data_IF_045302734297
#
_entry.id   IF_045302734297
#
_cell.length_a   1.000
_cell.length_b   1.000
_cell.length_c   1.000
_cell.angle_alpha   90.00
_cell.angle_beta   90.00
_cell.angle_gamma   90.00
#
_symmetry.space_group_name_H-M   'P 1'
#
loop_
_entity.id
_entity.type
_entity.pdbx_description
1 polymer ?
#
# COMPACT_ATOMS: atom_id res chain seq x y z
N UNK A 1 9.24 -24.97 -2.21
CA UNK A 1 7.69 -24.61 -1.23
C UNK A 1 7.62 -23.19 -0.88
N UNK A 2 7.34 -22.49 -1.93
CA UNK A 2 7.17 -20.94 -1.63
C UNK A 2 5.72 -20.59 -0.65
N UNK A 3 6.07 -20.11 0.60
CA UNK A 3 5.25 -19.71 1.40
C UNK A 3 4.54 -19.12 0.51
N UNK A 4 3.20 -18.62 0.19
CA UNK A 4 2.37 -18.01 -0.14
C UNK A 4 1.47 -17.66 1.28
N UNK A 5 2.22 -16.36 2.13
CA UNK A 5 2.30 -16.06 3.11
C UNK A 5 0.28 -15.49 2.94
N UNK A 6 -0.74 -16.12 3.20
CA UNK A 6 -2.03 -15.42 2.88
C UNK A 6 -1.65 -14.08 3.26
N UNK A 7 -1.88 -12.81 2.77
CA UNK A 7 -2.00 -11.60 3.32
C UNK A 7 -3.36 -11.36 3.51
N UNK A 8 -3.60 -11.02 4.81
CA UNK A 8 -4.52 -10.86 5.26
C UNK A 8 -5.55 -9.71 4.81
N UNK A 9 -6.90 -9.58 5.07
CA UNK A 9 -7.63 -7.95 4.74
C UNK A 9 -7.13 -6.90 5.41
N UNK A 10 -6.52 -7.34 6.87
CA UNK A 10 -6.66 -6.11 8.01
C UNK A 10 -4.92 -5.91 7.54
N UNK A 11 -4.14 -6.21 7.11
CA UNK A 11 -2.65 -5.84 6.07
C UNK A 11 -2.99 -4.81 5.49
N UNK A 12 -3.85 -5.66 4.08
CA UNK A 12 -3.93 -4.78 3.45
C UNK A 12 -5.06 -3.53 3.35
N UNK A 13 -5.61 -3.85 4.61
CA UNK A 13 -6.89 -2.45 4.96
C UNK A 13 -5.42 -1.14 5.65
N UNK A 14 -4.92 -1.92 6.78
CA UNK A 14 -3.58 -0.93 7.30
C UNK A 14 -2.85 -0.23 6.14
N UNK A 15 -2.37 -0.69 5.43
CA UNK A 15 -1.44 -0.70 3.87
C UNK A 15 -2.07 0.40 3.24
N UNK A 16 -3.46 0.29 2.72
CA UNK A 16 -4.07 1.05 2.51
C UNK A 16 -4.16 2.58 2.49
N UNK A 17 -4.67 2.38 4.10
CA UNK A 17 -4.14 3.59 5.40
C UNK A 17 -3.06 4.32 5.38
N UNK A 18 -2.01 3.26 5.42
CA UNK A 18 -0.48 3.93 5.19
C UNK A 18 -0.25 5.11 4.42
N UNK A 19 -0.82 4.17 3.44
CA UNK A 19 -0.75 4.57 1.53
C UNK A 19 -1.07 6.29 1.66
N UNK A 20 -2.30 6.12 2.60
CA UNK A 20 -3.39 7.25 1.69
C UNK A 20 -2.81 8.69 2.89
N UNK A 21 -2.13 8.48 4.29
CA UNK A 21 -1.56 9.10 4.89
C UNK A 21 -0.49 10.02 4.28
N UNK A 22 0.37 8.95 3.23
CA UNK A 22 2.04 9.11 2.83
C UNK A 22 0.80 10.25 1.95
N UNK A 23 0.01 9.84 1.00
CA UNK A 23 -0.36 10.89 -0.32
C UNK A 23 -0.96 12.37 0.46
N UNK A 24 -1.53 12.32 1.45
CA UNK A 24 -1.79 13.33 2.27
C UNK A 24 -1.04 14.31 2.64
N UNK A 25 0.39 13.45 2.56
CA UNK A 25 1.76 14.40 3.30
C UNK A 25 1.56 14.52 5.06
N UNK A 26 0.56 13.49 5.40
CA UNK A 26 0.47 13.24 6.80
C UNK A 26 1.83 12.30 7.69
N UNK A 27 2.77 11.69 6.92
CA UNK A 27 3.39 10.45 6.84
C UNK A 27 4.45 11.05 5.97
N UNK A 28 6.15 10.65 6.47
CA UNK A 28 6.69 10.53 5.42
C UNK A 28 6.99 9.23 4.86
N UNK A 29 7.61 9.02 3.41
CA UNK A 29 8.15 7.68 2.81
C UNK A 29 8.52 6.89 3.58
N UNK A 30 9.52 6.87 4.26
CA UNK A 30 10.01 6.54 5.33
C UNK A 30 9.08 5.48 6.47
N UNK A 31 8.06 6.30 6.68
CA UNK A 31 6.86 5.55 7.89
C UNK A 31 6.18 4.67 7.18
N UNK A 32 5.37 4.97 5.88
CA UNK A 32 5.06 4.16 4.57
C UNK A 32 5.64 2.84 4.82
N UNK A 33 7.19 3.26 4.24
CA UNK A 33 7.84 1.83 4.33
C UNK A 33 7.94 0.71 5.58
N UNK A 34 7.98 1.50 7.16
CA UNK A 34 7.92 0.69 8.12
C UNK A 34 6.20 0.02 8.48
N UNK A 35 5.10 0.73 7.62
CA UNK A 35 4.32 0.36 8.07
C UNK A 35 3.50 -0.51 7.23
N UNK A 36 4.43 -0.91 6.07
CA UNK A 36 4.10 -1.77 4.99
C UNK A 36 5.26 -2.71 4.47
N UNK A 37 4.93 -4.08 4.45
CA UNK A 37 6.11 -4.59 4.30
C UNK A 37 6.19 -4.79 2.65
N UNK A 38 6.96 -5.25 1.97
CA UNK A 38 6.88 -5.33 0.24
C UNK A 38 5.73 -6.52 0.15
N UNK A 39 5.66 -7.43 0.53
CA UNK A 39 4.94 -8.89 0.54
C UNK A 39 3.36 -7.95 0.27
N UNK A 40 3.16 -7.28 1.43
CA UNK A 40 1.95 -6.16 1.70
C UNK A 40 1.86 -5.44 0.49
N UNK A 41 2.43 -4.67 0.31
CA UNK A 41 2.16 -3.65 -0.68
C UNK A 41 2.65 -3.86 -2.07
N UNK A 42 2.79 -5.43 -2.91
CA UNK A 42 2.76 -6.06 -3.91
C UNK A 42 1.36 -6.36 -3.98
N UNK A 43 0.71 -7.03 -2.64
CA UNK A 43 -0.87 -7.59 -2.86
C UNK A 43 -1.91 -6.03 -2.95
N UNK A 44 -1.13 -5.09 -1.91
CA UNK A 44 -1.78 -3.85 -2.38
C UNK A 44 -2.46 -3.11 -3.90
N UNK A 45 -0.56 -3.25 -4.41
CA UNK A 45 -0.80 -2.71 -5.92
C UNK A 45 -1.21 -3.78 -6.82
N UNK A 46 -1.68 -4.97 -6.60
CA UNK A 46 -2.63 -6.13 -7.12
C UNK A 46 -4.31 -6.37 -6.96
N UNK A 47 -4.32 -5.24 -5.84
CA UNK A 47 -5.69 -5.30 -5.45
C UNK A 47 -7.01 -4.12 -5.47
N UNK A 48 -6.37 -3.12 -6.62
CA UNK A 48 -7.13 -2.27 -7.45
C UNK A 48 -7.48 -1.23 -6.45
N UNK A 49 -7.25 -0.98 -5.44
CA UNK A 49 -7.38 -0.10 -4.19
C UNK A 49 -6.35 1.22 -4.58
N UNK A 50 -5.56 0.70 -5.25
CA UNK A 50 -4.44 1.90 -5.62
C UNK A 50 -3.74 1.81 -6.72
N UNK A 51 -3.20 2.75 -7.50
CA UNK A 51 -2.07 2.87 -8.50
C UNK A 51 -0.94 3.26 -7.78
N UNK A 52 -0.36 2.31 -7.66
CA UNK A 52 1.25 2.46 -7.75
C UNK A 52 1.72 0.80 -7.75
N UNK A 53 3.18 1.33 -8.62
CA UNK A 53 3.96 -0.22 -8.39
C UNK A 53 5.07 -0.26 -7.88
N UNK A 54 5.16 -1.43 -6.86
CA UNK A 54 5.90 -1.44 -6.05
C UNK A 54 7.72 -2.11 -6.62
N UNK A 55 8.63 -2.16 -6.43
CA UNK A 55 9.74 -3.09 -6.61
C UNK A 55 10.64 -3.01 -5.67
N UNK A 56 11.06 -4.19 -5.59
CA UNK A 56 12.25 -4.75 -4.79
C UNK A 56 13.23 -4.21 -5.38
N UNK A 57 14.32 -3.47 -4.68
CA UNK A 57 15.51 -3.38 -5.17
C UNK A 57 16.50 -4.71 -4.64
N UNK A 58 17.90 -4.66 -5.09
CA UNK A 58 18.86 -5.51 -4.70
C UNK A 58 19.38 -5.23 -3.04
N UNK A 59 19.06 -3.77 -3.11
CA UNK A 59 19.89 -4.11 -1.09
C UNK A 59 18.50 -4.37 -0.26
N UNK A 60 17.86 -4.65 -0.66
CA UNK A 60 16.48 -5.89 -0.18
C UNK A 60 15.58 -4.53 0.92
N UNK A 61 15.43 -3.56 0.20
CA UNK A 61 14.68 -2.14 0.13
C UNK A 61 13.82 -2.38 -0.79
N UNK A 62 12.67 -1.53 -0.71
CA UNK A 62 11.89 -1.71 -1.75
C UNK A 62 11.18 -0.31 -2.56
N UNK A 63 11.48 0.18 -3.70
CA UNK A 63 10.56 1.34 -4.28
C UNK A 63 9.10 1.59 -4.59
N UNK A 64 8.58 2.26 -4.16
CA UNK A 64 6.96 2.83 -4.33
C UNK A 64 7.24 3.88 -6.02
N UNK A 65 6.19 3.63 -6.88
CA UNK A 65 6.23 4.59 -8.02
C UNK A 65 4.53 4.68 -7.96
N UNK A 66 4.07 5.78 -8.08
CA UNK A 66 2.14 6.21 -8.06
C UNK A 66 2.33 6.76 -9.23
N UNK A 67 1.14 6.95 -9.51
CA UNK A 67 0.42 8.03 -10.28
C UNK A 67 -0.05 9.61 -10.13
N UNK A 68 0.77 9.60 -8.83
CA UNK A 68 0.30 11.20 -8.20
C UNK A 68 -0.76 11.20 -7.45
N UNK A 69 -1.99 11.95 -7.95
CA UNK A 69 -3.08 12.80 -7.44
C UNK A 69 -4.13 11.69 -7.54
N UNK A 70 -3.91 10.52 -8.23
CA UNK A 70 -5.20 9.53 -8.85
C UNK A 70 -4.32 8.37 -8.35
N UNK A 71 -3.33 7.99 -7.05
CA UNK A 71 -3.02 7.24 -7.07
C UNK A 71 -3.86 5.85 -5.82
N UNK A 72 -4.76 6.31 -5.40
CA UNK A 72 -6.00 5.81 -5.03
C UNK A 72 -7.34 5.89 -5.31
N UNK A 73 -7.89 4.76 -6.21
CA UNK A 73 -8.86 4.64 -6.62
C UNK A 73 -10.35 4.84 -6.19
N UNK A 74 -11.00 4.73 -7.05
CA UNK A 74 -12.36 5.39 -6.58
C UNK A 74 -13.10 3.94 -5.78
N UNK A 75 -12.75 2.79 -5.72
CA UNK A 75 -12.42 1.50 -5.17
C UNK A 75 -12.00 1.41 -3.36
N UNK A 76 -10.24 2.05 -3.58
CA UNK A 76 -9.57 2.14 -2.50
C UNK A 76 -10.41 3.36 -1.36
N UNK A 77 -11.01 4.51 -2.52
CA UNK A 77 -11.76 5.61 -1.56
C UNK A 77 -12.74 5.42 -0.44
N UNK A 78 -13.19 4.38 -1.62
CA UNK A 78 -14.60 3.93 -0.62
C UNK A 78 -14.52 2.55 0.52
N UNK A 79 -13.31 1.46 0.42
CA UNK A 79 -12.87 1.05 1.29
C UNK A 79 -12.02 1.97 2.35
N UNK A 80 -11.88 2.66 2.30
CA UNK A 80 -11.04 3.67 3.33
C UNK A 80 -12.23 4.51 4.08
N UNK A 81 -13.42 4.92 3.40
CA UNK A 81 -14.85 5.33 4.08
C UNK A 81 -14.99 4.09 4.93
N UNK A 82 -15.41 3.23 4.71
CA UNK A 82 -15.76 1.79 5.40
C UNK A 82 -14.79 1.83 6.38
N UNK A 83 -13.51 1.46 6.31
CA UNK A 83 -12.29 1.65 7.48
C UNK A 83 -13.25 2.73 8.61
N UNK A 84 -13.19 3.70 8.37
CA UNK A 84 -13.27 4.97 9.01
C UNK A 84 -14.44 5.05 10.13
N UNK A 85 -15.82 4.44 9.48
CA UNK A 85 -16.90 4.04 9.96
C UNK A 85 -17.69 5.33 9.39
#
# INVERSE_FOLDING_TARGET
MQRVQVIDQAALDSALIAFARYKTGETKLFDLERAMSFEVGEALSRSELVRFTITKMVSGRYRIRDEGENAITDAGRARLEVIRG
#
